data_IF_303233929753
#
_entry.id   IF_303233929753
#
_cell.length_a   1.000
_cell.length_b   1.000
_cell.length_c   1.000
_cell.angle_alpha   90.00
_cell.angle_beta   90.00
_cell.angle_gamma   90.00
#
_symmetry.space_group_name_H-M   'P 1'
#
loop_
_entity.id
_entity.type
_entity.pdbx_description
1 polymer ?
#
# COMPACT_ATOMS: atom_id res chain seq x y z
N UNK A 1 -14.67 -50.22 -4.17
CA UNK A 1 -15.29 -49.31 -2.69
C UNK A 1 -14.02 -48.74 -1.85
N UNK A 2 -13.83 -47.64 -1.63
CA UNK A 2 -12.80 -46.88 -0.85
C UNK A 2 -13.45 -47.13 0.82
N UNK A 3 -13.06 -47.47 1.73
CA UNK A 3 -13.25 -47.60 2.61
C UNK A 3 -13.65 -46.49 3.58
N UNK A 4 -14.85 -45.67 4.35
CA UNK A 4 -14.56 -44.54 5.24
C UNK A 4 -13.41 -44.07 5.96
N UNK A 5 -12.84 -45.00 6.95
CA UNK A 5 -11.46 -45.16 7.35
C UNK A 5 -10.46 -44.48 6.80
N UNK A 6 -10.06 -44.75 5.54
CA UNK A 6 -8.99 -44.17 4.52
C UNK A 6 -9.36 -42.64 4.22
N UNK A 7 -10.64 -42.89 4.03
CA UNK A 7 -11.30 -40.95 3.32
C UNK A 7 -10.83 -40.05 4.63
N UNK A 8 -11.20 -40.49 5.86
CA UNK A 8 -11.05 -39.92 7.46
C UNK A 8 -9.42 -39.62 7.70
N UNK A 9 -8.33 -40.82 7.58
CA UNK A 9 -7.36 -40.64 7.75
C UNK A 9 -6.81 -39.81 6.88
N UNK A 10 -7.25 -39.70 5.32
CA UNK A 10 -6.20 -38.62 4.24
C UNK A 10 -6.76 -37.44 4.82
N UNK A 11 -7.90 -37.32 4.78
CA UNK A 11 -7.85 -35.72 5.31
C UNK A 11 -7.87 -34.98 6.82
N UNK A 12 -7.06 -36.31 7.97
CA UNK A 12 -6.47 -35.77 8.97
C UNK A 12 -5.31 -35.36 8.78
N UNK A 13 -4.87 -36.38 7.61
CA UNK A 13 -3.10 -35.95 7.21
C UNK A 13 -2.72 -34.84 6.43
N UNK A 14 -4.17 -34.29 5.53
CA UNK A 14 -3.91 -33.01 5.02
C UNK A 14 -4.44 -31.74 5.66
N UNK A 15 -5.12 -32.22 7.12
CA UNK A 15 -5.22 -30.93 7.88
C UNK A 15 -4.20 -30.91 8.91
N UNK A 16 -3.57 -32.08 8.98
CA UNK A 16 -2.31 -32.05 9.91
C UNK A 16 -0.91 -31.06 9.28
N UNK A 17 -1.65 -31.37 7.36
CA UNK A 17 -0.21 -30.53 7.14
C UNK A 17 -0.59 -29.34 6.72
N UNK A 18 -1.98 -28.90 6.46
CA UNK A 18 -2.08 -27.65 6.42
C UNK A 18 -1.70 -26.66 8.13
N UNK A 19 -2.35 -27.49 9.01
CA UNK A 19 -1.60 -27.26 10.61
C UNK A 19 -0.03 -26.86 10.45
N UNK A 20 0.46 -27.74 10.11
CA UNK A 20 2.32 -27.63 10.28
C UNK A 20 2.81 -26.92 9.75
N UNK A 21 2.11 -26.66 8.31
CA UNK A 21 2.46 -24.99 7.35
C UNK A 21 2.16 -24.05 7.59
N UNK A 22 1.08 -24.06 8.61
CA UNK A 22 0.75 -22.63 8.93
C UNK A 22 1.34 -22.69 9.96
N UNK A 23 1.98 -23.37 11.52
CA UNK A 23 2.80 -23.03 12.53
C UNK A 23 4.43 -23.43 11.84
N UNK A 24 4.81 -23.24 11.06
CA UNK A 24 6.04 -23.20 10.52
C UNK A 24 6.54 -21.97 9.00
N UNK A 25 5.04 -20.97 9.27
CA UNK A 25 4.86 -19.78 8.56
C UNK A 25 6.59 -18.95 8.97
N UNK A 26 7.44 -18.08 8.22
CA UNK A 26 7.91 -17.50 8.69
C UNK A 26 7.69 -16.36 9.46
N UNK A 27 8.46 -15.45 10.35
CA UNK A 27 7.57 -13.95 10.97
C UNK A 27 7.33 -12.52 9.94
N UNK A 28 6.25 -12.41 9.20
CA UNK A 28 5.97 -11.98 8.48
C UNK A 28 5.96 -10.67 8.82
N UNK A 29 7.41 -10.11 7.71
CA UNK A 29 7.85 -8.92 7.64
C UNK A 29 7.42 -8.33 5.82
N UNK A 30 6.74 -7.01 6.84
CA UNK A 30 6.91 -6.41 5.55
C UNK A 30 7.68 -5.90 4.55
N UNK A 31 8.16 -6.14 3.50
CA UNK A 31 9.08 -5.37 2.56
C UNK A 31 8.93 -4.08 1.97
N UNK A 32 9.75 -2.96 2.15
CA UNK A 32 9.11 -1.67 1.55
C UNK A 32 9.75 -1.40 0.16
N UNK A 33 10.77 -2.08 0.49
CA UNK A 33 11.30 -2.21 -1.20
C UNK A 33 10.65 -2.81 -2.36
N UNK A 34 10.09 -4.24 -1.69
CA UNK A 34 8.89 -5.16 -2.55
C UNK A 34 7.56 -4.60 -2.51
N UNK A 35 7.31 -3.81 -1.95
CA UNK A 35 5.78 -3.63 -1.21
C UNK A 35 4.79 -4.31 -2.26
N UNK A 36 4.90 -4.80 -3.62
CA UNK A 36 3.64 -5.37 -3.85
C UNK A 36 3.71 -7.22 -3.42
N UNK A 37 4.70 -7.38 -2.63
CA UNK A 37 4.87 -8.56 -2.01
C UNK A 37 4.49 -9.00 -0.83
N UNK A 38 3.93 -10.23 -0.82
CA UNK A 38 2.59 -10.39 0.63
C UNK A 38 1.98 -9.85 1.00
N UNK A 39 0.59 -11.07 1.68
CA UNK A 39 -0.57 -10.24 1.79
C UNK A 39 -0.72 -9.53 2.95
N UNK A 40 0.37 -9.14 3.35
CA UNK A 40 0.51 -7.94 4.58
C UNK A 40 0.63 -6.85 3.49
N UNK A 41 0.82 -6.46 3.27
CA UNK A 41 1.22 -5.57 2.12
C UNK A 41 -0.14 -5.14 1.17
N UNK A 42 -0.59 -6.50 0.90
CA UNK A 42 -1.87 -5.99 0.51
C UNK A 42 -2.95 -5.81 1.20
N UNK A 43 -3.01 -6.35 2.31
CA UNK A 43 -4.19 -5.81 3.38
C UNK A 43 -3.78 -4.02 3.50
N UNK A 44 -2.53 -3.87 3.71
CA UNK A 44 -2.41 -2.55 3.86
C UNK A 44 -2.68 -1.65 2.75
N UNK A 45 -2.64 -2.45 1.47
CA UNK A 45 -3.22 -1.59 0.41
C UNK A 45 -4.22 -1.40 0.07
N UNK A 46 -5.18 -2.17 0.21
CA UNK A 46 -6.64 -2.21 0.61
C UNK A 46 -7.24 -1.19 1.32
N UNK A 47 -6.76 -1.24 2.85
CA UNK A 47 -6.66 -0.14 3.93
C UNK A 47 -6.94 1.22 3.30
N UNK A 48 -5.40 1.67 2.70
CA UNK A 48 -4.94 2.72 2.22
C UNK A 48 -6.19 3.08 0.85
N UNK A 49 -6.58 2.43 0.28
CA UNK A 49 -7.95 2.35 -1.00
C UNK A 49 -8.92 2.65 -0.31
N UNK A 50 -9.62 2.37 0.99
CA UNK A 50 -10.63 2.86 2.01
C UNK A 50 -10.70 3.54 3.01
N UNK A 51 -9.28 4.07 3.35
CA UNK A 51 -9.43 4.86 4.39
C UNK A 51 -9.08 6.51 2.93
N UNK A 52 -9.07 6.25 1.67
CA UNK A 52 -8.57 7.57 1.21
C UNK A 52 -9.92 7.54 0.45
N UNK A 53 -10.61 6.40 0.33
CA UNK A 53 -12.05 6.52 -0.09
C UNK A 53 -12.32 7.70 0.90
N UNK A 54 -13.04 7.42 1.72
CA UNK A 54 -13.11 7.47 3.44
C UNK A 54 -12.52 9.41 3.36
N UNK A 55 -11.26 9.75 3.73
CA UNK A 55 -10.88 10.90 3.81
C UNK A 55 -11.08 11.88 2.61
N UNK A 56 -10.95 11.58 1.31
CA UNK A 56 -10.75 12.71 -0.28
C UNK A 56 -12.03 12.84 0.73
N UNK A 57 -13.90 12.95 0.02
CA UNK A 57 -14.36 13.75 -0.07
C UNK A 57 -14.48 14.53 1.11
N UNK A 58 -14.44 14.54 2.14
CA UNK A 58 -14.67 15.13 3.67
C UNK A 58 -13.49 16.51 3.52
N UNK A 59 -12.24 15.99 3.31
CA UNK A 59 -10.95 16.83 2.76
C UNK A 59 -11.41 18.25 1.86
N UNK A 60 -12.25 17.76 0.85
CA UNK A 60 -12.62 18.67 -0.04
C UNK A 60 -13.59 19.07 -0.28
N UNK A 61 -14.86 18.73 0.86
CA UNK A 61 -15.77 19.33 0.97
C UNK A 61 -15.66 20.71 2.21
N UNK A 62 -14.77 20.49 3.30
CA UNK A 62 -14.44 21.46 4.22
C UNK A 62 -13.88 22.57 3.82
N UNK A 63 -14.01 23.68 3.91
CA UNK A 63 -12.97 24.73 3.53
C UNK A 63 -11.87 24.95 4.51
N UNK A 64 -10.86 25.62 4.01
CA UNK A 64 -9.70 25.76 4.90
C UNK A 64 -9.70 26.04 6.02
N UNK A 65 -9.43 24.77 7.37
CA UNK A 65 -10.30 25.09 8.87
C UNK A 65 -9.04 24.51 9.89
N UNK A 66 -9.24 24.66 10.75
CA UNK A 66 -8.49 23.44 11.74
C UNK A 66 -9.11 21.90 11.85
N UNK A 67 -9.89 21.74 10.90
CA UNK A 67 -10.80 20.34 10.74
C UNK A 67 -9.80 19.86 9.68
N UNK A 68 -9.40 20.74 8.49
CA UNK A 68 -8.96 20.54 7.15
C UNK A 68 -7.20 19.76 7.33
N UNK A 69 -6.89 20.63 8.25
CA UNK A 69 -5.42 20.52 8.48
C UNK A 69 -5.28 18.66 9.13
N UNK A 70 -5.72 17.82 9.77
CA UNK A 70 -5.36 16.61 10.47
C UNK A 70 -5.78 15.65 8.68
N UNK A 71 -6.81 16.20 7.77
CA UNK A 71 -7.74 15.29 6.62
C UNK A 71 -6.25 15.67 5.66
N UNK A 72 -5.50 17.11 5.98
CA UNK A 72 -4.40 17.00 4.62
C UNK A 72 -3.45 16.12 5.02
N UNK A 73 -2.83 16.19 6.34
CA UNK A 73 -2.05 15.37 6.93
C UNK A 73 -2.15 13.53 6.53
N UNK A 74 -3.48 13.06 6.96
CA UNK A 74 -3.74 12.50 6.86
C UNK A 74 -3.52 11.79 4.90
N UNK A 75 -4.17 12.93 4.11
CA UNK A 75 -3.95 12.63 2.73
C UNK A 75 -2.17 12.76 2.40
N UNK A 76 -1.89 13.35 2.89
CA UNK A 76 -0.05 13.67 2.39
C UNK A 76 0.84 12.15 3.08
N UNK A 77 0.44 11.36 3.62
CA UNK A 77 0.50 9.78 4.45
C UNK A 77 0.33 8.74 3.24
N UNK A 78 -1.34 8.98 3.08
CA UNK A 78 -1.84 7.81 2.68
C UNK A 78 -1.73 7.78 1.13
N UNK A 79 -1.65 8.96 0.57
CA UNK A 79 -2.00 8.84 -0.77
C UNK A 79 -0.50 8.79 -1.15
N UNK A 80 0.70 8.89 -0.88
CA UNK A 80 2.36 8.37 -1.19
C UNK A 80 2.08 6.61 -0.82
N UNK A 81 1.65 6.72 0.18
CA UNK A 81 1.90 5.41 0.47
C UNK A 81 1.02 4.26 -0.24
N UNK A 82 0.13 4.58 -0.71
CA UNK A 82 -1.07 3.73 -1.70
C UNK A 82 -0.08 3.56 -3.22
N UNK A 83 0.12 5.32 -3.53
CA UNK A 83 0.85 5.52 -4.88
C UNK A 83 2.72 4.48 -5.03
N UNK A 84 3.34 3.96 -3.58
CA UNK A 84 4.16 3.36 -3.73
C UNK A 84 4.04 2.25 -3.99
N UNK A 85 2.87 1.23 -3.05
CA UNK A 85 2.84 -0.24 -3.54
C UNK A 85 1.90 -0.43 -4.82
N UNK A 86 1.09 0.60 -4.80
CA UNK A 86 0.49 0.34 -6.58
C UNK A 86 1.31 0.59 -7.72
N UNK A 87 2.44 1.41 -7.42
CA UNK A 87 3.50 1.47 -8.67
C UNK A 87 4.88 0.37 -8.06
N UNK A 88 4.82 0.09 -7.39
CA UNK A 88 5.67 -1.74 -7.27
C UNK A 88 4.64 -2.72 -7.89
N UNK A 89 3.43 -2.74 -8.02
CA UNK A 89 2.66 -3.43 -8.84
C UNK A 89 2.98 -3.44 -9.96
N UNK A 90 3.45 -2.25 -10.93
CA UNK A 90 3.68 -2.06 -12.17
C UNK A 90 4.87 -2.08 -12.46
N UNK A 91 6.20 -1.71 -11.67
CA UNK A 91 7.37 -1.88 -11.73
C UNK A 91 7.62 -3.57 -11.74
N UNK A 92 6.61 -4.90 -11.24
CA UNK A 92 6.84 -6.31 -11.32
C UNK A 92 6.03 -6.40 -12.45
N UNK A 93 5.08 -5.87 -12.85
CA UNK A 93 4.26 -6.00 -14.25
C UNK A 93 5.54 -5.60 -15.18
N UNK A 94 5.81 -4.41 -15.67
CA UNK A 94 6.43 -3.65 -16.96
C UNK A 94 8.43 -3.88 -16.42
N UNK A 95 8.87 -3.54 -15.65
CA UNK A 95 10.35 -3.34 -15.88
C UNK A 95 10.57 -3.81 -16.31
N UNK A 96 10.33 -5.74 -15.77
CA UNK A 96 11.79 -6.57 -16.64
C UNK A 96 11.20 -7.13 -17.87
N UNK A 97 10.26 -6.40 -18.26
CA UNK A 97 9.79 -6.62 -19.90
C UNK A 97 10.24 -5.50 -20.64
N UNK A 98 10.42 -4.24 -20.49
CA UNK A 98 11.13 -3.44 -21.15
C UNK A 98 12.45 -2.99 -20.78
N UNK A 99 13.02 -3.70 -19.85
CA UNK A 99 14.36 -2.83 -19.43
C UNK A 99 15.24 -4.22 -18.15
N UNK A 100 14.96 -5.42 -18.73
CA UNK A 100 15.78 -6.57 -18.05
C UNK A 100 15.54 -6.81 -16.54
N UNK A 101 15.22 -7.98 -16.23
CA UNK A 101 14.76 -8.70 -15.14
C UNK A 101 15.81 -7.63 -13.83
N UNK A 102 16.64 -7.55 -14.18
CA UNK A 102 18.26 -7.01 -13.50
C UNK A 102 17.48 -5.70 -13.33
N UNK A 103 16.65 -4.60 -13.82
CA UNK A 103 16.35 -3.39 -13.80
C UNK A 103 15.51 -3.03 -12.36
N UNK A 104 14.49 -4.71 -12.41
CA UNK A 104 13.33 -4.00 -11.10
C UNK A 104 13.97 -3.74 -9.89
N UNK A 105 15.16 -4.49 -9.19
CA UNK A 105 15.48 -3.69 -8.13
C UNK A 105 15.90 -2.11 -7.86
N UNK A 106 16.71 -1.78 -8.79
CA UNK A 106 17.14 -0.04 -9.24
C UNK A 106 15.72 0.40 -8.95
N UNK A 107 14.61 -0.13 -9.79
CA UNK A 107 13.68 0.52 -10.39
C UNK A 107 12.67 0.66 -8.65
N UNK A 108 12.85 -0.55 -8.27
CA UNK A 108 12.38 -0.16 -6.66
C UNK A 108 12.61 0.43 -5.79
N UNK A 109 14.01 0.61 -5.35
CA UNK A 109 14.72 1.86 -5.05
C UNK A 109 14.52 3.11 -5.24
N UNK A 110 14.48 3.44 -6.67
CA UNK A 110 14.07 5.09 -6.95
C UNK A 110 12.49 5.11 -6.63
N UNK A 111 11.61 3.98 -6.95
CA UNK A 111 10.50 4.40 -5.97
C UNK A 111 10.15 4.64 -4.49
N UNK A 112 10.96 3.99 -3.90
CA UNK A 112 10.89 4.47 -2.65
C UNK A 112 11.33 5.61 -2.30
N UNK A 113 12.58 6.07 -2.84
CA UNK A 113 13.19 7.62 -2.76
C UNK A 113 12.10 8.64 -3.25
N UNK A 114 11.62 8.39 -4.17
CA UNK A 114 10.02 9.35 -4.84
C UNK A 114 9.49 8.66 -3.71
N UNK A 115 8.59 8.16 -3.44
CA UNK A 115 7.85 8.06 -2.44
C UNK A 115 8.46 9.13 -0.89
N UNK A 116 9.19 8.85 -0.48
CA UNK A 116 10.19 9.40 0.56
C UNK A 116 9.95 10.99 0.33
N UNK A 117 10.50 11.45 -0.87
CA UNK A 117 10.51 12.88 -1.65
C UNK A 117 8.87 13.68 -1.35
N UNK A 118 8.30 12.85 -1.97
CA UNK A 118 6.85 13.00 -2.03
C UNK A 118 6.08 13.15 -0.63
N UNK A 119 6.29 12.46 0.27
CA UNK A 119 6.10 12.53 1.66
C UNK A 119 6.62 13.53 2.53
N UNK A 120 8.36 13.76 2.21
CA UNK A 120 8.09 14.87 3.11
C UNK A 120 7.86 16.40 2.47
N UNK A 121 7.64 16.30 0.93
CA UNK A 121 7.15 17.75 0.25
C UNK A 121 6.05 17.82 0.13
N UNK A 122 5.04 16.82 1.30
CA UNK A 122 3.48 16.87 1.03
C UNK A 122 3.82 17.46 2.62
N UNK A 123 4.23 16.62 3.50
CA UNK A 123 4.41 17.16 5.02
C UNK A 123 4.57 18.58 5.35
N UNK A 124 5.73 18.77 4.49
CA UNK A 124 6.19 20.20 4.69
C UNK A 124 4.70 21.48 4.11
N UNK A 125 3.88 20.47 2.92
CA UNK A 125 3.29 21.52 2.33
C UNK A 125 2.21 21.94 3.52
N UNK A 126 1.94 20.64 4.76
CA UNK A 126 0.74 20.92 5.59
C UNK A 126 1.26 21.73 6.78
N UNK A 127 2.55 21.74 7.02
CA UNK A 127 3.03 22.08 8.20
C UNK A 127 3.19 23.14 7.89
N UNK A 128 4.09 23.82 7.05
CA UNK A 128 3.86 25.16 6.95
C UNK A 128 3.34 26.11 5.77
N UNK A 129 2.57 25.42 4.83
CA UNK A 129 2.24 26.12 3.64
C UNK A 129 0.84 26.18 4.30
N UNK A 130 -0.29 25.89 2.76
CA UNK A 130 -1.51 26.39 3.17
C UNK A 130 -2.35 25.03 3.16
N UNK A 131 -1.49 23.56 3.06
CA UNK A 131 -1.89 22.57 3.22
C UNK A 131 -2.52 21.71 1.77
N UNK A 132 -3.06 20.57 1.48
CA UNK A 132 -2.86 19.86 0.16
C UNK A 132 -4.58 20.26 -0.11
N UNK A 133 -5.27 20.17 0.67
CA UNK A 133 -6.50 20.76 -0.16
C UNK A 133 -6.90 22.39 -0.56
N UNK A 134 -6.49 22.79 0.12
CA UNK A 134 -6.42 24.44 -0.53
C UNK A 134 -5.71 24.84 -1.06
N UNK A 135 -4.43 24.14 -1.54
CA UNK A 135 -3.33 24.41 -2.28
C UNK A 135 -4.37 23.77 -3.67
N UNK A 136 -5.17 22.58 -3.88
CA UNK A 136 -5.50 22.43 -4.88
C UNK A 136 -6.94 23.53 -5.23
N UNK A 137 -7.74 23.56 -4.49
CA UNK A 137 -8.88 25.04 -4.56
C UNK A 137 -8.29 25.55 -5.03
N UNK A 138 -7.28 26.62 -4.38
CA UNK A 138 -6.73 27.43 -5.11
C UNK A 138 -6.13 27.34 -6.60
N UNK A 139 -5.87 26.24 -6.78
CA UNK A 139 -5.50 25.80 -8.24
C UNK A 139 -7.07 25.89 -9.38
N UNK A 140 -7.92 25.65 -8.93
CA UNK A 140 -9.13 25.67 -9.52
C UNK A 140 -9.78 26.76 -9.60
N UNK A 141 -9.52 27.46 -8.61
CA UNK A 141 -10.04 28.95 -8.93
C UNK A 141 -9.80 29.93 -9.68
N UNK A 142 -8.45 29.34 -10.49
CA UNK A 142 -7.59 30.00 -11.23
C UNK A 142 -8.00 29.79 -12.61
#
# INVERSE_FOLDING_TARGET
PVSPGRIMQAAARVAARHAARRAAAPVRRMNFLAADEGAMSTKLYHNLNMGLLVVTPPAFLFGPSYVTFPLDLALGVMMPLHGHIGMNYVITDYVPKFFGKAARGPARVIMLGVTGVTMAGLTHLNLTGKGITATIKGLWQR
#
